data_IF_895109190058
#
_entry.id   IF_895109190058
#
_cell.length_a   1.000
_cell.length_b   1.000
_cell.length_c   1.000
_cell.angle_alpha   90.00
_cell.angle_beta   90.00
_cell.angle_gamma   90.00
#
_symmetry.space_group_name_H-M   'P 1'
#
loop_
_entity.id
_entity.type
_entity.pdbx_description
1 polymer ?
#
# COMPACT_ATOMS: atom_id res chain seq x y z
N UNK A 1 11.69 3.05 7.55
CA UNK A 1 10.85 2.49 6.62
C UNK A 1 10.53 1.23 6.57
N UNK A 2 10.84 0.43 8.15
CA UNK A 2 11.53 -1.10 8.00
C UNK A 2 10.79 -1.60 9.56
N UNK A 3 9.20 -1.09 10.02
CA UNK A 3 8.66 -2.25 10.92
C UNK A 3 7.21 -2.22 10.63
N UNK A 4 6.75 -1.54 9.75
CA UNK A 4 5.45 -2.16 9.31
C UNK A 4 5.44 -3.16 8.57
N UNK A 5 6.50 -3.30 7.40
CA UNK A 5 6.12 -4.53 6.87
C UNK A 5 6.17 -5.84 7.55
N UNK A 6 7.12 -6.16 8.73
CA UNK A 6 7.39 -6.67 10.09
C UNK A 6 5.94 -7.17 10.69
N UNK A 7 5.23 -6.54 10.02
CA UNK A 7 3.83 -6.56 11.01
C UNK A 7 2.40 -7.49 9.69
N UNK A 8 3.37 -7.48 8.64
CA UNK A 8 2.18 -8.10 7.27
C UNK A 8 2.71 -9.22 6.89
N UNK A 9 1.67 -10.22 6.54
CA UNK A 9 2.04 -11.28 5.58
C UNK A 9 2.06 -11.40 4.33
N UNK A 10 2.43 -11.09 3.34
CA UNK A 10 2.11 -10.78 1.97
C UNK A 10 1.32 -12.42 1.34
N UNK A 11 -0.37 -12.19 0.79
CA UNK A 11 -0.19 -13.68 0.94
C UNK A 11 -0.68 -13.64 -1.11
N UNK A 12 -0.63 -12.67 -1.63
CA UNK A 12 -0.93 -12.31 -3.23
C UNK A 12 -0.36 -11.66 -3.92
N UNK A 13 -0.18 -11.50 -4.97
CA UNK A 13 0.05 -10.29 -5.54
C UNK A 13 -1.18 -10.08 -6.58
N UNK A 14 -1.84 -9.12 -6.35
CA UNK A 14 -3.01 -8.69 -7.32
C UNK A 14 -3.17 -8.50 -8.07
N UNK A 15 -1.98 -7.30 -8.22
CA UNK A 15 -2.02 -6.11 -9.66
C UNK A 15 -0.36 -5.47 -9.65
N UNK A 16 0.31 -5.14 -11.08
CA UNK A 16 1.51 -4.25 -11.31
C UNK A 16 1.23 -3.20 -12.25
N UNK A 17 2.02 -2.26 -11.91
CA UNK A 17 1.92 -1.25 -12.65
C UNK A 17 3.54 -0.94 -12.98
N UNK A 18 3.89 0.28 -13.84
CA UNK A 18 5.14 0.13 -14.32
C UNK A 18 5.77 0.69 -12.46
N UNK A 19 5.67 1.67 -11.39
CA UNK A 19 5.86 1.99 -10.89
C UNK A 19 5.33 1.49 -9.25
N UNK A 20 3.95 1.24 -9.57
CA UNK A 20 3.43 0.35 -7.96
C UNK A 20 3.73 -1.20 -8.40
N UNK A 21 3.16 -1.64 -7.24
CA UNK A 21 2.53 -3.18 -7.06
C UNK A 21 1.75 -3.43 -6.11
N UNK A 22 0.45 -4.32 -5.99
CA UNK A 22 -0.52 -4.06 -5.44
C UNK A 22 -0.56 -5.86 -4.85
N UNK A 23 -0.79 -5.86 -3.35
CA UNK A 23 -0.81 -6.98 -3.42
C UNK A 23 -1.52 -7.16 -1.81
N UNK A 24 -2.13 -8.37 -2.01
CA UNK A 24 -2.89 -8.95 -0.56
C UNK A 24 -2.49 -9.36 0.47
N UNK A 25 -2.41 -9.07 1.80
CA UNK A 25 -1.68 -9.28 3.15
C UNK A 25 -2.29 -9.58 4.29
N UNK A 26 -2.19 -10.41 5.09
CA UNK A 26 -2.53 -10.33 6.37
C UNK A 26 -2.10 -9.93 7.54
N UNK A 27 -2.51 -9.07 8.35
CA UNK A 27 -1.65 -8.12 10.01
C UNK A 27 -1.81 -9.17 10.55
N UNK A 28 0.09 -9.52 11.04
CA UNK A 28 -0.06 -10.17 12.08
C UNK A 28 -0.45 -10.48 13.46
N UNK A 29 -1.35 -9.04 14.11
CA UNK A 29 -1.44 -8.69 15.08
C UNK A 29 -2.81 -9.03 15.55
N UNK A 30 -3.77 -8.57 13.96
CA UNK A 30 -4.97 -8.75 14.01
C UNK A 30 -5.81 -9.70 13.03
N UNK A 31 -4.98 -10.26 12.66
CA UNK A 31 -5.67 -11.52 11.42
C UNK A 31 -6.15 -11.18 10.34
N UNK A 32 -6.64 -9.83 9.94
CA UNK A 32 -7.68 -8.91 9.21
C UNK A 32 -6.35 -9.10 7.49
N UNK A 33 -7.37 -9.41 6.57
CA UNK A 33 -6.30 -9.11 5.13
C UNK A 33 -6.02 -7.46 5.27
N UNK A 34 -5.31 -7.64 4.58
CA UNK A 34 -5.12 -6.00 4.14
C UNK A 34 -4.69 -6.26 2.45
N UNK A 35 -5.05 -4.67 1.88
CA UNK A 35 -4.24 -4.61 0.76
C UNK A 35 -3.23 -3.26 0.90
N UNK A 36 -1.97 -3.64 0.32
CA UNK A 36 -0.91 -3.11 0.20
C UNK A 36 -0.42 -2.77 -1.48
N UNK A 37 -0.61 -1.27 -1.37
CA UNK A 37 0.07 -0.20 -2.69
C UNK A 37 1.66 -0.25 -2.07
N UNK A 38 2.32 -0.87 -3.17
CA UNK A 38 3.56 -0.86 -2.95
C UNK A 38 4.77 0.19 -3.55
N UNK A 39 5.27 1.16 -3.44
CA UNK A 39 6.00 1.72 -5.03
C UNK A 39 7.10 1.06 -4.89
N UNK A 40 7.82 0.43 -5.96
CA UNK A 40 8.62 -0.20 -6.78
C UNK A 40 9.99 0.77 -6.30
N UNK A 41 11.29 0.26 -6.21
CA UNK A 41 12.58 0.61 -5.63
C UNK A 41 12.80 1.59 -6.72
N UNK A 42 12.60 1.09 -7.95
CA UNK A 42 13.04 1.52 -9.69
C UNK A 42 12.33 2.90 -9.93
N UNK A 43 10.95 3.22 -9.29
CA UNK A 43 10.75 4.19 -9.34
C UNK A 43 10.44 5.50 -8.80
N UNK A 44 11.38 5.35 -7.57
CA UNK A 44 11.28 6.36 -6.19
C UNK A 44 11.99 7.51 -6.52
N UNK A 45 11.10 7.91 -7.39
CA UNK A 45 11.81 9.91 -8.11
C UNK A 45 10.81 10.39 -6.40
N UNK A 46 11.41 11.77 -6.45
CA UNK A 46 10.89 12.41 -5.46
C UNK A 46 9.44 13.14 -6.27
N UNK A 47 8.90 13.28 -7.58
CA UNK A 47 7.69 13.64 -7.63
C UNK A 47 7.01 12.41 -7.94
N UNK A 48 7.31 11.04 -7.56
CA UNK A 48 6.23 9.90 -7.83
C UNK A 48 6.26 9.93 -6.43
N UNK A 49 7.07 9.94 -5.31
CA UNK A 49 6.99 9.51 -3.97
C UNK A 49 5.97 10.98 -3.02
N UNK A 50 5.95 11.86 -3.67
CA UNK A 50 5.07 13.10 -3.46
C UNK A 50 3.65 12.97 -3.89
N UNK A 51 3.48 12.56 -5.04
CA UNK A 51 2.07 12.05 -5.92
C UNK A 51 1.76 10.89 -4.91
N UNK A 52 2.64 9.98 -4.67
CA UNK A 52 2.30 8.69 -3.95
C UNK A 52 1.65 8.63 -2.32
N UNK A 53 2.62 10.18 -1.83
CA UNK A 53 1.97 10.39 -0.30
C UNK A 53 0.80 11.16 -0.55
N UNK A 54 0.83 11.95 -1.51
CA UNK A 54 -0.69 12.89 -1.69
C UNK A 54 -1.36 12.38 -2.37
N UNK A 55 -1.83 11.02 -2.93
CA UNK A 55 -2.72 10.06 -2.94
C UNK A 55 -3.29 9.57 -1.70
N UNK A 56 -2.11 8.94 -0.43
CA UNK A 56 -2.60 8.68 0.39
C UNK A 56 -3.32 9.45 1.29
N UNK A 57 -2.98 10.56 1.53
CA UNK A 57 -3.17 11.72 2.14
C UNK A 57 -4.83 11.93 1.86
N UNK A 58 -4.91 11.81 0.85
CA UNK A 58 -6.33 12.39 0.18
C UNK A 58 -7.74 10.99 0.73
N UNK A 59 -6.69 9.46 0.49
CA UNK A 59 -7.66 8.60 0.88
C UNK A 59 -7.95 7.86 2.01
N UNK A 60 -6.96 8.10 2.80
CA UNK A 60 -6.98 7.76 4.54
C UNK A 60 -7.90 8.79 4.68
N UNK A 61 -8.51 9.86 4.91
CA UNK A 61 -9.09 10.62 5.45
C UNK A 61 -10.45 10.26 4.67
N UNK A 62 -11.16 9.48 3.86
CA UNK A 62 -12.03 9.25 3.16
C UNK A 62 -13.08 8.35 4.19
N UNK A 63 -14.05 8.35 4.81
CA UNK A 63 -15.23 7.63 5.75
C UNK A 63 -16.61 7.58 4.85
N UNK A 64 -16.17 7.17 3.64
CA UNK A 64 -17.38 6.99 2.90
C UNK A 64 -18.16 5.02 2.76
N UNK A 65 -19.07 4.61 3.26
CA UNK A 65 -19.70 3.70 2.91
C UNK A 65 -19.01 2.62 1.48
N UNK A 66 -18.60 2.20 1.32
CA UNK A 66 -18.36 1.10 -0.12
C UNK A 66 -16.87 1.55 -0.29
N UNK A 67 -16.29 2.67 0.21
CA UNK A 67 -14.83 3.09 -0.47
C UNK A 67 -13.92 2.27 0.64
N UNK A 68 -12.75 1.63 0.19
CA UNK A 68 -11.73 1.46 0.86
C UNK A 68 -10.68 1.59 0.83
#
# INVERSE_FOLDING_TARGET
MGDIIKKIEITEKLAETRFTEVCRGRQLEHEGPVILKILKPEANTAEVASRFRHEFEITSALNIPGVV
#
